data_IF_884760298802
#
_entry.id   IF_884760298802
#
_cell.length_a   1.000
_cell.length_b   1.000
_cell.length_c   1.000
_cell.angle_alpha   90.00
_cell.angle_beta   90.00
_cell.angle_gamma   90.00
#
_symmetry.space_group_name_H-M   'P 1'
#
loop_
_entity.id
_entity.type
_entity.pdbx_description
1 polymer ?
#
# COMPACT_ATOMS: atom_id res chain seq x y z
N UNK A 1 15.39 -1.72 10.11
CA UNK A 1 15.64 -2.50 9.10
C UNK A 1 15.39 -1.78 8.09
N UNK A 2 16.41 -1.67 6.86
CA UNK A 2 15.65 -0.72 5.74
C UNK A 2 14.95 -0.98 5.13
N UNK A 3 14.12 -0.45 4.03
CA UNK A 3 12.68 -0.59 3.25
C UNK A 3 13.29 -1.60 2.12
N UNK A 4 13.06 -2.64 1.83
CA UNK A 4 13.07 -3.89 0.96
C UNK A 4 12.10 -3.73 -0.29
N UNK A 5 13.12 -3.50 -1.53
CA UNK A 5 11.81 -3.88 -2.61
C UNK A 5 12.47 -5.00 -3.26
N UNK A 6 11.64 -6.12 -3.07
CA UNK A 6 11.71 -7.63 -3.60
C UNK A 6 10.82 -8.31 -4.91
N UNK A 7 11.13 -9.51 -5.45
CA UNK A 7 10.39 -10.46 -5.52
C UNK A 7 8.84 -10.89 -5.01
N UNK A 8 9.15 -10.56 -3.84
CA UNK A 8 7.85 -10.90 -2.72
C UNK A 8 7.32 -9.88 -2.60
N UNK A 9 7.01 -8.63 -3.01
CA UNK A 9 7.06 -7.38 -1.85
C UNK A 9 7.42 -6.41 -1.53
N UNK A 10 7.21 -5.26 -0.87
CA UNK A 10 7.78 -4.14 -0.28
C UNK A 10 7.88 -4.72 0.98
N UNK A 11 8.88 -4.79 2.19
CA UNK A 11 9.01 -5.08 3.14
C UNK A 11 9.84 -4.05 4.08
N UNK A 12 9.38 -3.79 5.18
CA UNK A 12 10.54 -2.86 6.19
C UNK A 12 9.88 -2.97 8.08
N UNK A 13 10.70 -2.40 8.64
CA UNK A 13 10.70 -2.29 10.09
C UNK A 13 9.37 -0.99 9.95
N UNK A 14 8.17 -1.08 10.66
CA UNK A 14 7.20 -0.16 10.77
C UNK A 14 8.20 0.87 11.72
N UNK A 15 8.11 2.02 11.21
CA UNK A 15 8.23 3.16 11.37
C UNK A 15 10.05 3.62 10.70
N UNK A 16 10.78 4.36 10.88
CA UNK A 16 12.19 4.94 10.57
C UNK A 16 11.51 6.44 9.35
N UNK A 17 12.44 7.25 9.20
CA UNK A 17 12.68 8.01 8.28
C UNK A 17 11.98 7.71 6.71
N UNK A 18 11.76 8.58 5.78
CA UNK A 18 11.51 7.92 4.53
C UNK A 18 12.65 6.74 3.61
N UNK A 19 12.23 6.05 3.06
CA UNK A 19 13.23 4.56 2.17
C UNK A 19 14.13 4.16 3.81
N UNK A 20 13.81 4.07 5.16
CA UNK A 20 14.64 3.87 6.11
C UNK A 20 13.89 2.30 6.43
N UNK A 21 12.52 2.77 6.80
CA UNK A 21 11.88 1.69 6.84
C UNK A 21 10.40 1.96 6.18
N UNK A 22 9.08 1.32 6.49
CA UNK A 22 8.33 0.80 6.13
C UNK A 22 7.29 1.95 6.80
N UNK A 23 7.16 3.22 6.15
CA UNK A 23 6.63 4.76 7.32
C UNK A 23 5.13 4.50 6.51
N UNK A 24 3.99 5.22 6.78
CA UNK A 24 2.84 5.62 6.46
C UNK A 24 3.20 6.43 4.74
N UNK A 25 4.19 7.40 4.74
CA UNK A 25 3.91 8.05 3.62
C UNK A 25 4.54 7.00 2.30
N UNK A 26 5.32 5.84 2.89
CA UNK A 26 6.04 4.79 1.69
C UNK A 26 4.63 4.28 1.41
N UNK A 27 4.05 3.99 2.32
CA UNK A 27 2.82 2.79 2.14
C UNK A 27 1.82 3.53 1.14
N UNK A 28 1.34 4.61 1.17
CA UNK A 28 0.61 5.73 0.36
C UNK A 28 1.14 5.70 -0.92
N UNK A 29 2.87 6.12 -1.08
CA UNK A 29 3.56 5.73 -2.37
C UNK A 29 3.22 4.50 -3.21
N UNK A 30 3.49 3.55 -2.57
CA UNK A 30 3.45 2.17 -3.38
C UNK A 30 2.09 1.71 -3.04
N UNK A 31 0.74 1.94 -2.51
CA UNK A 31 -0.51 1.78 -3.02
C UNK A 31 -1.43 2.98 -3.79
N UNK A 32 -0.54 4.03 -3.64
CA UNK A 32 -1.46 4.77 -4.92
C UNK A 32 -0.72 4.17 -6.21
N UNK A 33 0.78 3.79 -6.14
CA UNK A 33 1.36 3.59 -7.57
C UNK A 33 0.68 2.39 -8.26
N UNK A 34 0.24 1.55 -7.17
CA UNK A 34 -0.40 0.11 -7.57
C UNK A 34 -1.65 0.60 -8.18
N UNK A 35 -2.06 1.32 -7.59
CA UNK A 35 -4.08 1.47 -7.90
C UNK A 35 -3.98 2.29 -9.35
N UNK A 36 -3.08 2.97 -9.84
CA UNK A 36 -2.83 3.26 -10.81
C UNK A 36 -2.38 2.38 -11.85
N UNK A 37 -1.55 1.91 -11.72
CA UNK A 37 -1.04 0.91 -12.55
C UNK A 37 -2.29 -0.42 -12.86
N UNK A 38 -3.07 -0.43 -12.32
CA UNK A 38 -4.34 -1.04 -12.08
C UNK A 38 -5.36 -0.87 -12.81
N UNK A 39 -5.70 0.50 -12.56
CA UNK A 39 -6.62 1.22 -13.31
C UNK A 39 -6.34 1.80 -15.13
N UNK A 40 -5.19 1.23 -15.27
CA UNK A 40 -3.95 1.72 -16.57
C UNK A 40 -4.08 0.33 -17.16
N UNK A 41 -4.70 -0.33 -16.90
CA UNK A 41 -3.98 -2.06 -17.23
C UNK A 41 -4.94 -2.92 -17.59
N UNK A 42 -5.93 -2.71 -16.01
CA UNK A 42 -6.79 -3.90 -16.15
C UNK A 42 -8.03 -3.20 -17.02
N UNK A 43 -8.26 -4.54 -17.77
CA UNK A 43 -9.66 -4.60 -18.94
C UNK A 43 -10.80 -4.79 -18.43
N UNK A 44 -11.23 -4.95 -16.91
CA UNK A 44 -12.52 -5.13 -16.70
C UNK A 44 -12.55 -3.68 -16.22
N UNK A 45 -14.05 -3.91 -16.05
CA UNK A 45 -14.62 -2.57 -16.07
C UNK A 45 -14.79 -2.07 -14.44
N UNK A 46 -14.45 -2.82 -13.61
CA UNK A 46 -14.27 -2.74 -11.78
C UNK A 46 -12.82 -2.45 -11.71
N UNK A 47 -12.78 -1.42 -10.54
CA UNK A 47 -11.50 -0.91 -10.22
C UNK A 47 -10.95 -1.66 -8.47
N UNK A 48 -11.90 -2.55 -8.25
CA UNK A 48 -12.19 -3.41 -7.13
C UNK A 48 -10.52 -3.90 -6.53
N UNK A 49 -10.74 -3.50 -5.39
CA UNK A 49 -8.88 -3.80 -5.20
C UNK A 49 -9.10 -4.35 -3.51
N UNK A 50 -9.05 -5.79 -3.19
CA UNK A 50 -9.33 -6.46 -2.02
C UNK A 50 -8.12 -6.11 -0.92
N UNK A 51 -7.95 -5.60 0.49
CA UNK A 51 -7.12 -5.73 0.95
C UNK A 51 -7.13 -6.73 2.10
N UNK A 52 -6.13 -7.15 2.15
CA UNK A 52 -6.14 -8.10 3.50
C UNK A 52 -4.81 -8.00 4.76
N UNK A 53 -4.67 -8.42 6.12
CA UNK A 53 -3.60 -8.21 6.21
C UNK A 53 -3.81 -9.67 7.59
N UNK A 54 -2.26 -9.75 7.70
CA UNK A 54 -2.13 -10.70 9.08
C UNK A 54 -2.54 -10.08 10.32
N UNK A 55 -2.42 -11.32 11.12
CA UNK A 55 -2.21 -10.85 13.04
C UNK A 55 -1.60 -9.58 13.46
N UNK A 56 -0.63 -8.81 13.25
CA UNK A 56 0.43 -8.27 13.82
C UNK A 56 -0.24 -6.51 14.56
N UNK A 57 0.38 -6.51 15.63
CA UNK A 57 -0.30 -5.50 16.18
C UNK A 57 -0.69 -4.03 14.96
N UNK A 58 1.00 -3.80 14.54
CA UNK A 58 0.91 -3.15 13.41
C UNK A 58 -0.01 -3.19 11.99
N UNK A 59 -0.87 -3.99 11.73
CA UNK A 59 -1.18 -4.70 10.37
C UNK A 59 -2.64 -3.96 10.12
N UNK A 60 -3.28 -3.05 11.87
CA UNK A 60 -4.53 -2.22 11.99
C UNK A 60 -4.02 -1.05 10.84
N UNK A 61 -3.05 -0.30 11.86
CA UNK A 61 -2.26 0.86 10.82
C UNK A 61 -2.37 0.58 9.62
N UNK A 62 -1.86 -0.15 8.95
CA UNK A 62 -1.09 -0.26 7.38
C UNK A 62 -2.41 -0.83 6.82
N UNK A 63 -3.31 -1.44 7.52
CA UNK A 63 -4.67 -1.35 6.51
C UNK A 63 -5.63 -0.36 6.10
N UNK A 64 -5.58 0.06 7.85
CA UNK A 64 -6.11 1.88 7.41
C UNK A 64 -5.63 3.00 6.23
N UNK A 65 -4.26 3.40 6.52
CA UNK A 65 -3.73 3.83 5.29
C UNK A 65 -3.34 3.31 3.97
N UNK A 66 -3.49 2.19 3.67
CA UNK A 66 -3.75 1.18 2.25
C UNK A 66 -5.64 2.18 1.69
N UNK A 67 -6.41 1.41 2.94
CA UNK A 67 -7.48 1.79 2.64
C UNK A 67 -7.82 2.67 2.34
N UNK A 68 -7.71 3.89 3.31
CA UNK A 68 -7.64 5.22 2.75
C UNK A 68 -7.04 5.95 1.87
N UNK A 69 -5.97 5.60 0.96
CA UNK A 69 -5.24 5.86 0.38
C UNK A 69 -6.29 5.19 -1.25
N UNK A 70 -6.79 4.32 -1.02
CA UNK A 70 -7.67 3.85 -2.00
C UNK A 70 -8.35 4.22 -2.10
N UNK A 71 -9.38 4.27 -0.90
CA UNK A 71 -10.57 5.22 -1.23
C UNK A 71 -11.01 6.88 -1.68
N UNK A 72 -10.08 7.83 -1.23
CA UNK A 72 -9.40 8.82 -1.75
C UNK A 72 -9.54 8.95 -3.46
N UNK A 73 -9.12 7.27 -4.00
CA UNK A 73 -8.83 7.61 -5.46
C UNK A 73 -10.12 6.68 -6.48
N UNK A 74 -11.29 6.60 -5.73
CA UNK A 74 -12.37 6.14 -6.58
C UNK A 74 -13.29 7.04 -7.09
N UNK A 75 -13.11 8.16 -6.97
CA UNK A 75 -13.51 9.55 -7.16
C UNK A 75 -15.21 9.85 -7.18
N UNK A 76 -15.28 10.90 -6.11
CA UNK A 76 -14.88 12.51 -7.12
C UNK A 76 -13.87 12.34 -7.98
#
# INVERSE_FOLDING_TARGET
MTLIKSISGIRGTIGGGAGEGLNPLDIVKFTSAYATLIRKTCKVKSNKIVVGRDARISGEMVKNVVVGTSWEWDGT
#
